data_IF_622154566629
#
_entry.id   IF_622154566629
#
_cell.length_a   1.000
_cell.length_b   1.000
_cell.length_c   1.000
_cell.angle_alpha   90.00
_cell.angle_beta   90.00
_cell.angle_gamma   90.00
#
_symmetry.space_group_name_H-M   'P 1'
#
loop_
_entity.id
_entity.type
_entity.pdbx_description
1 polymer ?
#
# COMPACT_ATOMS: atom_id res chain seq x y z
N UNK A 1 -35.64 36.43 -4.94
CA UNK A 1 -34.76 36.64 -5.18
C UNK A 1 -33.33 36.11 -5.01
N UNK A 2 -32.65 35.22 -5.58
CA UNK A 2 -31.25 34.23 -5.24
C UNK A 2 -30.48 35.44 -5.55
N UNK A 3 -29.20 36.04 -4.42
CA UNK A 3 -28.29 36.78 -5.02
C UNK A 3 -27.69 36.04 -5.84
N UNK A 4 -27.25 36.65 -7.54
CA UNK A 4 -26.32 36.76 -8.14
C UNK A 4 -24.81 36.72 -7.69
N UNK A 5 -23.97 35.61 -6.81
CA UNK A 5 -22.57 36.21 -6.92
C UNK A 5 -22.18 35.94 -8.34
N UNK A 6 -21.61 37.39 -8.69
CA UNK A 6 -21.00 37.71 -10.46
C UNK A 6 -19.73 37.67 -9.79
N UNK A 7 -19.01 36.67 -9.83
CA UNK A 7 -17.48 36.03 -9.72
C UNK A 7 -17.15 37.10 -10.36
N UNK A 8 -16.70 38.12 -10.74
CA UNK A 8 -15.83 39.02 -11.49
C UNK A 8 -14.85 38.50 -11.81
N UNK A 9 -14.21 37.61 -12.81
CA UNK A 9 -13.01 37.11 -12.86
C UNK A 9 -11.41 37.48 -13.52
N UNK A 10 -11.83 38.63 -13.35
CA UNK A 10 -10.65 39.86 -13.76
C UNK A 10 -10.56 40.09 -12.43
N UNK A 11 -9.13 40.26 -11.82
CA UNK A 11 -9.03 41.06 -10.90
C UNK A 11 -7.20 40.45 -10.57
N UNK A 12 -6.10 41.44 -11.05
CA UNK A 12 -4.65 40.87 -11.03
C UNK A 12 -4.95 41.26 -9.18
N UNK A 13 -5.29 40.20 -8.17
CA UNK A 13 -5.59 39.57 -7.09
C UNK A 13 -4.43 39.57 -6.61
N UNK A 14 -3.59 40.56 -5.46
CA UNK A 14 -2.15 39.78 -4.84
C UNK A 14 -2.29 38.79 -4.40
N UNK A 15 -3.36 38.65 -3.54
CA UNK A 15 -3.78 37.39 -3.37
C UNK A 15 -3.75 36.01 -3.80
N UNK A 16 -3.74 36.64 -5.32
CA UNK A 16 -3.95 35.40 -6.13
C UNK A 16 -2.18 34.98 -6.42
N UNK A 17 -1.60 36.08 -6.45
CA UNK A 17 -0.35 36.15 -6.74
C UNK A 17 0.66 35.62 -5.71
N UNK A 18 0.35 35.59 -4.51
CA UNK A 18 1.03 35.67 -3.23
C UNK A 18 0.73 33.70 -3.34
N UNK A 19 -0.44 32.91 -3.63
CA UNK A 19 -1.29 31.38 -4.11
C UNK A 19 -0.10 31.10 -5.45
N UNK A 20 -0.33 32.16 -6.47
CA UNK A 20 1.05 31.21 -7.08
C UNK A 20 2.34 31.10 -7.23
N UNK A 21 2.63 32.16 -6.28
CA UNK A 21 4.31 31.82 -6.13
C UNK A 21 4.49 30.83 -4.84
N UNK A 22 3.61 30.43 -4.07
CA UNK A 22 4.03 29.99 -3.09
C UNK A 22 3.34 28.52 -4.09
N UNK A 23 2.74 27.75 -4.71
CA UNK A 23 2.97 26.88 -5.63
C UNK A 23 4.06 26.69 -6.72
N UNK A 24 4.76 27.70 -7.30
CA UNK A 24 6.05 27.97 -7.61
C UNK A 24 7.10 27.63 -6.69
N UNK A 25 7.00 28.19 -5.06
CA UNK A 25 7.99 27.56 -4.39
C UNK A 25 7.87 25.97 -4.30
N UNK A 26 6.58 25.47 -3.98
CA UNK A 26 6.74 23.69 -3.70
C UNK A 26 7.09 23.03 -5.01
N UNK A 27 6.44 23.45 -6.01
CA UNK A 27 7.10 22.49 -7.11
C UNK A 27 8.61 22.63 -7.25
N UNK A 28 9.47 24.03 -7.50
CA UNK A 28 10.66 24.25 -7.01
C UNK A 28 11.22 22.86 -6.03
N UNK A 29 10.88 22.85 -5.16
CA UNK A 29 11.21 22.18 -3.64
C UNK A 29 11.22 20.74 -4.05
N UNK A 30 9.97 20.18 -4.86
CA UNK A 30 10.28 19.18 -5.34
C UNK A 30 10.76 18.63 -6.20
N UNK A 31 10.87 19.32 -7.19
CA UNK A 31 12.07 19.02 -8.37
C UNK A 31 13.22 18.89 -8.11
N UNK A 32 13.64 19.85 -7.15
CA UNK A 32 15.10 19.52 -6.42
C UNK A 32 14.95 18.03 -5.69
N UNK A 33 13.81 17.60 -4.93
CA UNK A 33 14.08 16.34 -4.10
C UNK A 33 13.90 15.10 -5.00
N UNK A 34 13.13 15.65 -6.32
CA UNK A 34 13.44 14.19 -7.40
C UNK A 34 14.67 14.55 -8.41
N UNK A 35 15.78 15.56 -8.90
CA UNK A 35 16.83 15.10 -9.09
C UNK A 35 17.93 14.94 -7.73
N UNK A 36 17.84 15.00 -7.00
CA UNK A 36 18.11 14.13 -5.64
C UNK A 36 18.37 12.41 -5.36
N UNK A 37 17.49 12.47 -6.25
CA UNK A 37 16.77 10.70 -6.79
C UNK A 37 17.71 9.96 -7.72
N UNK A 38 18.77 10.76 -8.66
CA UNK A 38 19.07 10.94 -9.56
C UNK A 38 20.81 10.29 -9.25
N UNK A 39 21.08 10.10 -8.27
CA UNK A 39 22.61 9.37 -7.68
C UNK A 39 22.68 8.17 -7.33
N UNK A 40 22.29 7.15 -8.14
CA UNK A 40 23.39 6.04 -7.59
C UNK A 40 24.37 6.09 -8.14
N UNK A 41 25.56 6.84 -7.38
CA UNK A 41 26.88 6.85 -7.60
C UNK A 41 27.65 5.38 -6.58
N UNK A 42 26.77 5.06 -5.51
CA UNK A 42 27.03 4.16 -4.71
C UNK A 42 26.93 2.85 -5.08
N UNK A 43 27.58 2.07 -4.89
CA UNK A 43 27.00 0.20 -4.55
C UNK A 43 25.49 -0.17 -4.47
N UNK A 44 24.85 -0.85 -5.47
CA UNK A 44 23.38 -0.98 -5.14
C UNK A 44 23.09 -1.17 -3.43
N UNK A 45 23.70 -2.11 -2.98
CA UNK A 45 23.42 -3.02 -1.94
C UNK A 45 23.31 -1.97 -0.38
N UNK A 46 24.41 -1.13 -0.42
CA UNK A 46 24.96 -0.32 0.71
C UNK A 46 23.72 1.22 0.63
N UNK A 47 23.63 1.24 -0.70
CA UNK A 47 23.21 2.41 -0.81
C UNK A 47 21.24 1.72 -0.24
N UNK A 48 20.79 1.13 -0.96
CA UNK A 48 19.25 0.29 -0.54
C UNK A 48 19.55 -0.05 1.12
N UNK A 49 19.95 -0.11 1.18
CA UNK A 49 20.32 -0.25 3.16
C UNK A 49 20.58 0.63 3.84
N UNK A 50 20.66 1.64 3.49
CA UNK A 50 21.01 3.21 3.99
C UNK A 50 19.36 3.63 3.40
N UNK A 51 18.57 4.23 1.89
CA UNK A 51 17.85 4.33 1.81
C UNK A 51 16.39 3.30 2.93
N UNK A 52 16.60 2.09 3.31
CA UNK A 52 15.87 1.26 4.11
C UNK A 52 15.61 1.91 5.18
N UNK A 53 16.84 1.80 6.06
CA UNK A 53 17.25 2.70 7.33
C UNK A 53 16.52 3.93 7.47
N UNK A 54 16.81 4.63 6.57
CA UNK A 54 16.34 6.17 6.03
C UNK A 54 14.75 5.98 6.63
N UNK A 55 13.92 5.51 5.98
CA UNK A 55 12.22 5.25 5.30
C UNK A 55 11.70 4.31 6.54
N UNK A 56 12.83 3.22 7.05
CA UNK A 56 12.34 2.73 8.72
C UNK A 56 12.40 3.59 9.50
N UNK A 57 13.45 4.60 9.70
CA UNK A 57 13.46 5.39 11.19
C UNK A 57 12.15 6.10 10.69
N UNK A 58 12.13 7.22 9.65
CA UNK A 58 10.49 7.77 9.12
C UNK A 58 9.83 7.51 9.62
N UNK A 59 9.01 6.24 9.29
CA UNK A 59 7.64 5.26 9.72
C UNK A 59 8.11 4.61 11.08
N UNK A 60 8.72 5.03 11.88
CA UNK A 60 9.17 4.91 13.12
C UNK A 60 9.34 3.14 13.30
N UNK A 61 9.82 2.36 12.57
CA UNK A 61 9.73 1.05 11.92
C UNK A 61 10.75 0.39 12.93
N UNK A 62 10.25 -0.36 14.33
CA UNK A 62 11.45 -0.48 15.39
C UNK A 62 11.81 -2.05 14.49
N UNK A 63 13.57 -2.93 14.57
CA UNK A 63 13.55 -3.59 14.89
C UNK A 63 12.73 -4.28 15.85
N UNK A 64 11.96 -5.11 15.72
CA UNK A 64 10.85 -5.91 16.71
C UNK A 64 11.50 -7.60 16.99
N UNK A 65 12.29 -7.86 17.91
CA UNK A 65 12.64 -8.56 18.34
C UNK A 65 11.36 -9.68 18.67
N UNK A 66 10.99 -11.03 18.38
CA UNK A 66 9.46 -11.31 19.23
C UNK A 66 10.18 -12.60 19.81
N UNK A 67 10.53 -12.09 21.18
CA UNK A 67 11.21 -13.38 22.18
C UNK A 67 9.91 -13.60 22.79
N UNK A 68 8.97 -13.54 22.90
CA UNK A 68 7.89 -13.53 24.09
C UNK A 68 6.63 -13.58 23.12
N UNK A 69 6.21 -14.21 21.78
CA UNK A 69 5.34 -14.26 20.72
C UNK A 69 3.87 -14.17 21.90
N UNK A 70 3.40 -13.11 21.89
CA UNK A 70 2.10 -13.39 22.51
C UNK A 70 0.68 -14.54 21.72
N UNK A 71 0.17 -15.30 22.61
CA UNK A 71 -0.85 -16.09 22.02
C UNK A 71 -2.01 -15.88 20.53
N UNK A 72 -1.81 -15.55 20.03
CA UNK A 72 -2.46 -15.69 18.54
C UNK A 72 -4.45 -16.28 18.68
N UNK A 73 -5.20 -14.90 19.67
CA UNK A 73 -6.61 -15.07 19.71
C UNK A 73 -7.19 -15.42 18.53
N UNK A 74 -7.82 -17.08 18.48
CA UNK A 74 -8.76 -17.16 17.48
C UNK A 74 -9.85 -17.55 17.50
N UNK A 75 -10.78 -16.97 16.93
CA UNK A 75 -12.69 -17.29 16.63
C UNK A 75 -13.08 -18.14 15.57
N UNK A 76 -13.56 -19.13 15.33
CA UNK A 76 -13.83 -19.76 14.30
C UNK A 76 -15.60 -19.18 13.87
N UNK A 77 -15.38 -18.71 12.71
CA UNK A 77 -16.68 -18.12 11.54
C UNK A 77 -16.71 -18.69 10.51
N UNK A 78 -18.06 -18.71 10.13
CA UNK A 78 -18.57 -19.21 8.69
C UNK A 78 -19.04 -17.66 7.75
N UNK A 79 -18.25 -17.55 6.71
CA UNK A 79 -18.55 -16.71 5.36
C UNK A 79 -18.88 -17.28 4.35
N UNK A 80 -19.71 -16.98 3.39
CA UNK A 80 -20.43 -17.44 2.42
C UNK A 80 -20.35 -19.61 2.31
N UNK A 81 -20.51 -20.11 3.48
CA UNK A 81 -20.49 -21.28 3.79
C UNK A 81 -18.74 -21.73 3.81
N UNK A 82 -17.55 -20.98 3.74
CA UNK A 82 -16.48 -21.12 4.21
C UNK A 82 -16.25 -20.67 5.22
N UNK A 83 -15.30 -21.82 6.34
CA UNK A 83 -14.95 -21.98 7.65
C UNK A 83 -13.86 -21.04 7.97
N UNK A 84 -13.41 -19.98 8.53
CA UNK A 84 -12.40 -19.27 8.43
C UNK A 84 -12.42 -19.44 10.15
N UNK A 85 -10.94 -18.98 10.61
CA UNK A 85 -10.54 -18.26 11.88
C UNK A 85 -10.43 -16.74 11.65
N UNK A 86 -11.36 -15.76 12.57
CA UNK A 86 -10.74 -14.50 12.76
C UNK A 86 -9.92 -14.99 14.32
N UNK A 87 -8.74 -13.95 13.75
CA UNK A 87 -7.49 -13.37 14.70
C UNK A 87 -6.85 -12.51 14.97
N UNK A 88 -7.00 -11.89 16.40
CA UNK A 88 -6.67 -11.07 17.35
C UNK A 88 -5.08 -11.26 17.75
N UNK A 89 -4.04 -10.30 17.02
CA UNK A 89 -2.94 -9.82 18.06
C UNK A 89 -2.84 -8.67 18.71
N UNK A 90 -2.03 -8.35 19.72
CA UNK A 90 -1.77 -7.68 20.53
C UNK A 90 -0.47 -6.99 19.23
N UNK A 91 -0.70 -5.62 19.67
CA UNK A 91 0.28 -4.86 18.95
C UNK A 91 1.26 -4.34 20.47
N UNK A 92 2.34 -3.66 20.43
CA UNK A 92 2.98 -3.26 21.70
C UNK A 92 2.63 -1.52 21.74
N UNK A 93 2.13 -1.01 20.68
CA UNK A 93 1.46 -0.22 21.07
C UNK A 93 0.24 0.46 21.55
N UNK A 94 -0.21 -0.50 22.08
CA UNK A 94 -1.67 -0.95 22.50
C UNK A 94 -2.51 -1.14 21.39
N UNK A 95 -2.51 -1.17 20.27
CA UNK A 95 -3.36 -1.82 19.39
C UNK A 95 -3.76 -3.49 18.81
N UNK A 96 -4.11 -3.80 18.23
CA UNK A 96 -5.03 -4.95 17.59
C UNK A 96 -4.97 -5.14 16.28
N UNK A 97 -4.50 -6.17 16.05
CA UNK A 97 -3.74 -6.36 14.63
C UNK A 97 -5.29 -7.23 14.19
N UNK A 98 -5.91 -7.09 13.56
CA UNK A 98 -7.07 -8.37 13.00
C UNK A 98 -6.48 -8.65 11.68
N UNK A 99 -7.01 -10.44 11.19
CA UNK A 99 -7.36 -11.23 10.18
C UNK A 99 -8.22 -12.19 10.29
N UNK A 100 -8.37 -11.88 9.06
CA UNK A 100 -9.03 -13.47 8.48
C UNK A 100 -8.21 -14.75 7.98
N UNK A 101 -8.35 -15.40 8.67
CA UNK A 101 -7.28 -16.48 7.38
C UNK A 101 -7.74 -17.94 7.86
N UNK A 102 -7.40 -18.73 6.62
CA UNK A 102 -7.66 -20.12 6.24
C UNK A 102 -6.54 -20.58 5.91
N UNK A 103 -6.45 -21.71 6.17
CA UNK A 103 -5.00 -22.59 6.02
C UNK A 103 -5.93 -23.92 4.92
N UNK A 104 -5.13 -24.58 3.97
CA UNK A 104 -5.44 -25.69 3.32
C UNK A 104 -5.58 -27.37 4.57
N UNK A 105 -6.21 -28.10 4.18
CA UNK A 105 -6.66 -29.10 4.68
C UNK A 105 -4.94 -30.30 5.06
N UNK A 106 -4.02 -29.75 3.85
CA UNK A 106 -2.91 -30.18 3.86
C UNK A 106 -1.67 -29.61 4.20
N UNK A 107 -0.45 -30.22 4.24
CA UNK A 107 0.72 -28.91 4.83
C UNK A 107 1.28 -27.66 3.70
N UNK A 108 0.83 -26.67 4.31
CA UNK A 108 0.93 -25.26 3.56
C UNK A 108 2.36 -25.31 3.31
N UNK A 109 2.09 -24.58 1.72
CA UNK A 109 3.00 -24.02 0.87
C UNK A 109 4.12 -22.87 1.23
N UNK A 110 3.62 -22.42 2.44
CA UNK A 110 3.73 -21.17 2.66
C UNK A 110 2.23 -20.31 2.97
N UNK A 111 2.67 -18.69 3.45
CA UNK A 111 1.97 -17.31 3.75
C UNK A 111 1.58 -16.93 2.44
N UNK A 112 0.52 -16.39 2.58
CA UNK A 112 -0.19 -15.02 1.59
C UNK A 112 -0.72 -14.15 2.65
N UNK A 113 -0.37 -12.97 2.67
CA UNK A 113 -0.92 -11.95 3.14
C UNK A 113 -1.49 -10.76 2.03
N UNK A 114 -3.01 -10.63 2.53
CA UNK A 114 -3.50 -10.26 1.36
C UNK A 114 -4.11 -8.78 1.88
N UNK A 115 -4.06 -7.84 1.55
CA UNK A 115 -4.60 -6.39 2.00
C UNK A 115 -5.40 -5.83 0.46
N UNK A 116 -6.60 -5.32 1.36
CA UNK A 116 -7.49 -4.94 0.24
C UNK A 116 -7.35 -3.25 0.45
N UNK A 117 -8.15 -2.87 -1.34
CA UNK A 117 -8.21 -1.44 -1.61
C UNK A 117 -9.41 -0.72 -0.70
N UNK A 118 -9.39 0.41 -1.04
CA UNK A 118 -10.70 1.36 -0.12
C UNK A 118 -11.29 1.25 -1.16
N UNK A 119 -12.69 1.60 -0.90
CA UNK A 119 -13.41 0.92 0.57
C UNK A 119 -13.79 -0.63 0.80
N UNK A 120 -12.49 -1.53 0.31
CA UNK A 120 -12.91 -2.93 0.81
C UNK A 120 -13.28 -3.63 2.10
N UNK A 121 -13.00 -4.98 2.01
CA UNK A 121 -13.06 -5.59 3.50
C UNK A 121 -12.63 -6.87 3.18
N UNK A 122 -11.90 -7.44 3.95
CA UNK A 122 -10.91 -8.51 4.04
C UNK A 122 -11.67 -9.95 3.75
N UNK A 123 -12.88 -9.64 3.67
CA UNK A 123 -14.12 -11.21 3.88
C UNK A 123 -14.03 -11.48 2.66
N UNK A 124 -13.61 -10.62 1.57
CA UNK A 124 -13.98 -10.57 0.50
C UNK A 124 -13.32 -11.42 0.06
N UNK A 125 -12.21 -11.35 0.16
CA UNK A 125 -11.00 -12.31 -0.45
C UNK A 125 -11.59 -13.60 -0.23
N UNK A 126 -12.58 -14.24 0.83
CA UNK A 126 -13.43 -15.49 0.50
C UNK A 126 -14.46 -15.38 0.70
N UNK A 127 -15.16 -14.70 -0.24
CA UNK A 127 -16.87 -14.93 -0.79
C UNK A 127 -16.73 -15.26 -2.12
N UNK A 128 -17.26 -15.75 -2.50
CA UNK A 128 -17.20 -16.53 -3.70
C UNK A 128 -19.00 -15.51 -4.59
N UNK A 129 -19.19 -14.78 -3.90
CA UNK A 129 -20.87 -13.74 -3.88
C UNK A 129 -20.51 -13.06 -3.72
N UNK A 130 -20.79 -11.27 -4.30
CA UNK A 130 -20.60 -9.78 -3.87
C UNK A 130 -21.37 -8.73 -5.14
N UNK A 131 -22.07 -8.18 -4.55
CA UNK A 131 -22.57 -6.83 -5.36
C UNK A 131 -21.29 -5.28 -5.11
N UNK A 132 -21.13 -4.91 -6.47
CA UNK A 132 -20.67 -3.75 -6.59
C UNK A 132 -19.26 -3.65 -7.04
N UNK A 133 -18.33 -2.43 -6.77
CA UNK A 133 -17.06 -2.04 -7.03
C UNK A 133 -15.89 -2.93 -6.92
N UNK A 134 -16.37 -3.81 -6.03
CA UNK A 134 -15.28 -5.14 -5.26
C UNK A 134 -14.82 -6.10 -5.66
N UNK A 135 -15.36 -5.95 -7.81
CA UNK A 135 -15.31 -7.48 -8.43
C UNK A 135 -13.78 -8.05 -8.39
N UNK A 136 -12.71 -7.35 -7.81
CA UNK A 136 -11.58 -7.39 -8.05
C UNK A 136 -10.83 -8.05 -7.22
N UNK A 137 -11.32 -8.35 -5.88
CA UNK A 137 -11.15 -9.24 -4.27
C UNK A 137 -11.24 -10.27 -4.24
N UNK A 138 -12.32 -10.85 -4.75
CA UNK A 138 -13.09 -11.94 -4.86
C UNK A 138 -12.60 -13.47 -4.72
N UNK A 139 -13.03 -14.14 -3.71
CA UNK A 139 -12.68 -15.58 -3.83
C UNK A 139 -10.94 -16.10 -4.18
N UNK A 140 -10.12 -15.08 -4.31
CA UNK A 140 -8.61 -15.46 -4.64
C UNK A 140 -7.97 -15.89 -3.24
N UNK A 141 -8.66 -15.61 -2.04
CA UNK A 141 -8.46 -16.01 -0.79
C UNK A 141 -8.41 -17.61 -0.70
N UNK A 142 -9.67 -18.29 -1.75
CA UNK A 142 -10.13 -19.31 -1.48
C UNK A 142 -8.75 -20.59 -2.51
N UNK A 143 -9.25 -19.59 -3.53
CA UNK A 143 -8.11 -20.11 -5.35
C UNK A 143 -6.91 -20.53 -4.33
N UNK A 144 -6.49 -19.24 -3.53
CA UNK A 144 -4.66 -19.68 -3.15
C UNK A 144 -5.21 -20.67 -2.04
N UNK A 145 -5.55 -21.04 -1.02
CA UNK A 145 -6.11 -21.87 0.05
C UNK A 145 -6.09 -23.39 -0.81
N UNK A 146 -7.29 -23.30 -1.76
CA UNK A 146 -6.94 -24.20 -2.80
C UNK A 146 -5.69 -25.01 -3.59
N UNK A 147 -4.55 -24.11 -3.68
CA UNK A 147 -3.54 -24.37 -4.23
C UNK A 147 -2.38 -24.67 -3.32
N UNK A 148 -3.17 -24.41 -2.27
CA UNK A 148 -1.67 -24.68 -0.76
C UNK A 148 -1.38 -23.82 -0.07
N UNK A 149 -1.80 -22.55 -0.02
CA UNK A 149 -1.24 -21.80 0.55
C UNK A 149 -1.94 -21.58 1.85
N UNK A 150 -1.68 -21.16 2.99
CA UNK A 150 -1.92 -19.90 4.44
C UNK A 150 -2.93 -18.99 3.94
N UNK A 151 -3.18 -18.29 4.17
CA UNK A 151 -4.12 -16.70 3.49
C UNK A 151 -4.20 -16.23 4.80
N UNK A 152 -3.66 -14.99 5.33
CA UNK A 152 -4.63 -14.06 5.93
C UNK A 152 -4.31 -12.83 5.43
N UNK A 153 -6.28 -12.58 5.36
CA UNK A 153 -6.38 -11.01 4.69
C UNK A 153 -6.49 -10.02 5.92
N UNK A 154 -5.64 -9.24 5.97
CA UNK A 154 -5.69 -8.31 7.03
C UNK A 154 -6.62 -6.93 6.66
N UNK A 155 -6.77 -6.80 8.60
CA UNK A 155 -7.84 -5.64 8.38
C UNK A 155 -6.89 -4.33 8.28
N UNK A 156 -7.58 -3.56 7.71
CA UNK A 156 -6.57 -1.98 8.22
C UNK A 156 -7.32 -0.97 8.41
N UNK A 157 -7.25 -0.05 9.04
CA UNK A 157 -7.92 1.20 9.46
C UNK A 157 -9.04 1.72 8.33
N UNK A 158 -8.72 1.33 6.51
CA UNK A 158 -9.33 1.52 6.27
C UNK A 158 -10.86 0.24 4.90
N UNK A 159 -10.94 -0.82 6.10
CA UNK A 159 -11.53 -1.69 6.10
C UNK A 159 -13.00 -1.34 6.69
N UNK A 160 -13.68 -1.78 5.45
CA UNK A 160 -15.09 -1.87 5.77
C UNK A 160 -15.49 -2.76 6.45
N UNK A 161 -15.37 -2.54 8.10
CA UNK A 161 -15.91 -4.06 8.58
C UNK A 161 -17.75 -3.08 9.30
N UNK A 162 -18.92 -3.83 8.88
CA UNK A 162 -19.71 -3.91 9.65
C UNK A 162 -20.20 -4.05 11.21
N UNK A 163 -18.96 -3.85 11.84
CA UNK A 163 -19.13 -4.07 13.14
C UNK A 163 -17.76 -2.92 13.85
N UNK A 164 -16.70 -2.32 12.78
CA UNK A 164 -16.51 -0.90 12.98
C UNK A 164 -17.11 0.45 12.92
N UNK A 165 -16.98 1.36 13.31
CA UNK A 165 -17.30 2.34 13.63
C UNK A 165 -17.90 3.03 12.00
N UNK A 166 -17.73 2.64 10.74
CA UNK A 166 -16.74 3.07 9.86
C UNK A 166 -17.85 2.61 8.62
N UNK A 167 -19.26 3.15 8.04
CA UNK A 167 -19.88 2.55 6.60
C UNK A 167 -19.95 3.98 5.89
N UNK A 168 -19.99 4.66 4.49
CA UNK A 168 -20.44 5.28 4.15
C UNK A 168 -19.64 6.60 4.00
N UNK A 169 -20.17 8.14 3.93
CA UNK A 169 -19.43 9.51 4.31
C UNK A 169 -19.02 9.06 5.69
N UNK A 170 -19.42 8.52 6.48
CA UNK A 170 -19.06 8.76 8.24
C UNK A 170 -17.61 7.83 7.97
N UNK A 171 -17.04 6.79 7.02
CA UNK A 171 -15.48 6.21 6.79
C UNK A 171 -14.98 7.02 6.56
N UNK A 172 -15.39 8.06 5.42
CA UNK A 172 -14.41 8.91 5.07
C UNK A 172 -13.97 10.23 5.82
N UNK A 173 -15.02 10.39 6.60
CA UNK A 173 -14.71 11.48 7.79
C UNK A 173 -13.74 11.22 8.99
N UNK A 174 -14.36 9.69 8.85
CA UNK A 174 -13.17 9.31 10.53
C UNK A 174 -11.58 9.51 9.62
N UNK A 175 -11.40 8.55 8.52
CA UNK A 175 -10.30 8.81 7.82
C UNK A 175 -9.27 9.78 7.94
N UNK A 176 -10.12 11.25 7.76
CA UNK A 176 -9.49 12.64 7.63
C UNK A 176 -9.03 12.72 9.03
N UNK A 177 -10.04 12.40 10.10
CA UNK A 177 -9.49 12.90 11.64
C UNK A 177 -8.48 11.77 12.09
N UNK A 178 -8.44 10.77 11.59
CA UNK A 178 -7.56 10.08 12.20
C UNK A 178 -5.70 10.56 11.39
N UNK A 179 -5.97 10.78 10.19
CA UNK A 179 -4.69 11.13 9.92
C UNK A 179 -4.14 12.51 10.22
N UNK A 180 -5.53 13.69 10.52
CA UNK A 180 -4.91 14.87 11.11
C UNK A 180 -4.73 14.59 12.95
N UNK A 181 -5.49 13.73 13.44
CA UNK A 181 -4.38 13.04 14.82
C UNK A 181 -3.35 12.66 14.56
N UNK A 182 -2.91 11.89 13.56
CA UNK A 182 -1.71 11.41 13.95
C UNK A 182 -0.37 12.60 13.62
N UNK A 183 -0.97 13.25 12.59
CA UNK A 183 0.03 14.39 11.89
C UNK A 183 0.14 15.32 12.66
N UNK A 184 -0.76 15.73 13.82
CA UNK A 184 -0.37 16.30 14.95
C UNK A 184 0.72 15.52 16.37
N UNK A 185 0.42 14.53 15.92
CA UNK A 185 1.52 13.54 17.25
C UNK A 185 2.75 13.61 16.36
N UNK A 186 2.85 14.33 14.95
CA UNK A 186 4.32 13.93 14.15
C UNK A 186 4.23 12.68 13.36
N UNK A 187 3.31 11.74 13.66
CA UNK A 187 3.26 10.41 13.17
C UNK A 187 2.11 10.61 11.88
N UNK A 188 2.29 9.22 11.37
CA UNK A 188 1.49 9.50 9.85
C UNK A 188 0.66 7.93 10.34
N UNK A 189 -0.84 8.41 9.32
CA UNK A 189 -2.16 7.33 9.51
C UNK A 189 -1.15 5.56 8.81
N UNK A 190 -0.37 6.11 7.94
CA UNK A 190 0.32 5.08 7.39
C UNK A 190 1.37 4.80 8.18
N UNK A 191 2.19 5.63 8.81
CA UNK A 191 3.40 4.71 9.28
C UNK A 191 2.10 4.32 10.82
N UNK A 192 1.11 4.56 11.38
CA UNK A 192 0.57 3.33 12.48
C UNK A 192 0.61 1.87 11.47
N UNK A 193 0.15 2.02 10.30
CA UNK A 193 -0.44 0.61 9.65
C UNK A 193 1.08 -0.02 8.90
N UNK A 194 1.78 0.94 8.86
CA UNK A 194 2.98 -0.27 8.66
C UNK A 194 3.98 -0.80 9.76
N UNK A 195 3.82 -0.44 10.88
CA UNK A 195 4.22 -0.75 12.19
C UNK A 195 3.31 -2.10 12.52
N UNK A 196 1.95 -1.74 12.53
CA UNK A 196 1.28 -2.86 13.05
C UNK A 196 1.37 -4.09 11.62
N UNK A 197 1.94 -3.92 10.22
CA UNK A 197 2.28 -4.66 9.29
C UNK A 197 3.62 -5.52 9.45
N UNK A 198 4.46 -4.18 10.15
CA UNK A 198 5.90 -4.48 10.03
C UNK A 198 6.00 -6.03 11.60
N UNK A 199 5.30 -5.56 12.08
CA UNK A 199 5.15 -6.50 14.01
C UNK A 199 4.40 -7.80 13.42
N UNK A 200 3.10 -7.47 12.14
CA UNK A 200 2.63 -9.10 12.26
C UNK A 200 3.40 -10.08 11.39
N UNK A 201 3.99 -9.48 10.04
CA UNK A 201 4.96 -9.76 9.49
C UNK A 201 6.15 -10.73 10.50
N UNK A 202 6.58 -10.33 10.70
CA UNK A 202 7.28 -10.48 11.89
C UNK A 202 6.89 -11.47 13.24
N UNK A 203 5.85 -11.65 12.93
CA UNK A 203 5.35 -12.67 14.48
C UNK A 203 5.10 -13.76 13.26
N UNK A 204 4.75 -13.55 12.05
CA UNK A 204 4.46 -15.48 11.31
C UNK A 204 5.39 -15.54 11.02
N UNK A 205 6.55 -14.97 10.76
CA UNK A 205 8.03 -15.32 10.33
C UNK A 205 8.09 -16.23 11.67
N UNK A 206 8.11 -15.36 13.19
CA UNK A 206 9.01 -16.38 14.22
C UNK A 206 8.35 -17.31 14.50
N UNK A 207 6.63 -17.67 14.30
CA UNK A 207 5.76 -18.53 14.55
C UNK A 207 6.24 -20.07 13.72
N UNK A 208 5.97 -19.35 12.35
CA UNK A 208 5.89 -20.39 11.43
C UNK A 208 7.25 -20.98 11.13
N UNK A 209 7.80 -20.53 11.57
CA UNK A 209 9.60 -20.82 10.54
C UNK A 209 10.03 -19.57 9.32
N UNK A 210 10.63 -20.91 8.24
CA UNK A 210 11.39 -20.21 7.37
C UNK A 210 10.14 -20.39 6.09
N UNK A 211 8.89 -20.26 6.28
CA UNK A 211 8.27 -20.60 5.52
C UNK A 211 8.06 -19.46 4.55
N UNK A 212 7.65 -19.54 2.86
CA UNK A 212 8.23 -18.38 2.00
C UNK A 212 6.56 -17.85 2.39
N UNK A 213 6.95 -16.27 2.53
CA UNK A 213 5.97 -15.37 2.98
C UNK A 213 5.54 -14.45 1.86
N UNK A 214 4.34 -14.24 1.07
CA UNK A 214 3.83 -13.03 0.35
C UNK A 214 3.10 -12.63 0.45
N UNK A 215 3.36 -11.24 0.33
CA UNK A 215 2.40 -9.78 0.77
C UNK A 215 1.79 -9.61 -0.93
N UNK A 216 0.46 -9.33 -0.92
CA UNK A 216 -0.11 -8.93 -1.70
C UNK A 216 -0.94 -7.80 -1.47
N UNK A 217 -1.27 -6.84 -2.43
CA UNK A 217 -2.39 -6.11 -2.20
C UNK A 217 -2.93 -5.40 -3.19
N UNK A 218 -3.81 -4.28 -3.58
CA UNK A 218 -4.76 -4.17 -4.44
C UNK A 218 -4.99 -2.21 -3.89
N UNK A 219 -4.82 -1.07 -4.70
CA UNK A 219 -5.25 -0.07 -4.43
C UNK A 219 -4.70 0.65 -3.47
N UNK A 220 -4.94 1.07 -2.51
CA UNK A 220 -4.82 1.14 -0.95
C UNK A 220 -3.70 0.01 -0.21
N UNK A 221 -4.43 -0.86 -0.65
CA UNK A 221 -3.84 -2.71 -0.19
C UNK A 221 -2.35 -2.46 -0.83
N UNK A 222 -2.18 -2.22 -2.09
CA UNK A 222 -1.14 -2.06 -3.31
C UNK A 222 -0.04 -1.22 -2.55
N UNK A 223 -0.78 -0.21 -1.95
CA UNK A 223 0.70 1.40 -1.54
C UNK A 223 1.48 0.30 -0.17
N UNK A 224 0.70 -0.12 0.59
CA UNK A 224 1.14 -1.18 1.83
C UNK A 224 2.08 -2.13 1.57
N UNK A 225 1.80 -2.97 0.17
CA UNK A 225 2.22 -4.00 0.10
C UNK A 225 3.60 -3.35 -0.42
N UNK A 226 3.86 -2.58 -1.60
CA UNK A 226 4.87 -1.75 -1.93
C UNK A 226 5.94 -1.10 -0.76
N UNK A 227 5.34 -0.53 0.23
CA UNK A 227 5.83 0.15 1.20
C UNK A 227 6.92 -0.91 2.34
N UNK A 228 5.64 -1.48 2.62
CA UNK A 228 6.36 -3.00 3.68
C UNK A 228 6.95 -3.97 3.13
N UNK A 229 6.97 -4.59 1.67
CA UNK A 229 7.83 -4.94 0.86
C UNK A 229 9.18 -4.51 1.17
N UNK A 230 9.05 -3.59 0.47
CA UNK A 230 10.56 -2.57 0.81
C UNK A 230 11.23 -2.64 1.55
N UNK A 231 10.26 -2.61 3.48
CA UNK A 231 10.93 -2.22 4.72
C UNK A 231 11.54 -3.55 4.94
N UNK A 232 10.73 -4.54 5.59
CA UNK A 232 10.36 -5.69 6.01
C UNK A 232 11.23 -6.51 5.14
N UNK A 233 12.41 -6.87 5.38
CA UNK A 233 13.11 -8.04 4.48
C UNK A 233 12.84 -9.46 5.16
N UNK A 234 11.68 -9.67 5.53
CA UNK A 234 11.21 -10.84 6.03
C UNK A 234 10.15 -11.61 4.68
N UNK A 235 10.03 -10.23 3.62
CA UNK A 235 9.01 -10.67 2.63
C UNK A 235 9.60 -10.96 1.87
N UNK A 236 9.21 -12.86 0.97
CA UNK A 236 9.96 -12.93 0.15
C UNK A 236 9.42 -13.04 -1.16
N UNK A 237 8.01 -12.28 -1.73
CA UNK A 237 7.74 -11.81 -2.22
C UNK A 237 6.70 -10.64 -2.32
N UNK A 238 6.54 -9.52 -2.97
CA UNK A 238 5.58 -8.81 -3.02
C UNK A 238 4.60 -8.35 -3.75
N UNK A 239 3.70 -8.10 -4.17
CA UNK A 239 2.69 -7.84 -5.41
C UNK A 239 1.90 -6.45 -5.02
N UNK A 240 2.12 -5.27 -5.79
CA UNK A 240 1.57 -4.20 -5.29
C UNK A 240 0.93 -3.93 -7.01
N UNK A 241 -0.43 -3.78 -6.78
CA UNK A 241 -1.52 -4.00 -7.74
C UNK A 241 -2.14 -2.89 -7.67
N UNK A 242 -2.10 -1.93 -9.00
CA UNK A 242 -3.71 -0.66 -8.96
C UNK A 242 -2.94 0.23 -8.05
N UNK A 243 -1.51 0.50 -7.42
CA UNK A 243 -1.13 1.29 -6.49
C UNK A 243 0.68 2.32 -7.57
N UNK A 244 1.25 1.34 -7.68
CA UNK A 244 2.69 2.00 -8.27
C UNK A 244 2.44 3.05 -9.15
N UNK A 245 2.83 4.14 -9.00
CA UNK A 245 3.36 5.14 -9.87
C UNK A 245 4.34 6.02 -10.20
N UNK A 246 4.49 6.95 -10.09
CA UNK A 246 5.54 8.39 -9.85
C UNK A 246 4.43 8.87 -8.66
N UNK A 247 4.66 9.06 -7.42
CA UNK A 247 4.10 9.37 -6.80
C UNK A 247 3.84 11.12 -6.38
N UNK A 248 4.86 11.60 -7.27
CA UNK A 248 4.49 12.92 -7.36
C UNK A 248 3.19 13.39 -8.13
N UNK A 249 3.01 12.74 -9.36
CA UNK A 249 1.96 13.22 -10.11
C UNK A 249 1.17 12.17 -9.80
N UNK A 250 0.69 10.99 -9.21
CA UNK A 250 -0.69 10.85 -7.94
C UNK A 250 -0.75 12.12 -7.01
N UNK A 251 0.03 12.76 -6.27
CA UNK A 251 -0.34 13.53 -5.54
C UNK A 251 -0.58 14.99 -5.59
N UNK A 252 -0.05 15.47 -6.96
CA UNK A 252 -0.23 16.96 -6.99
C UNK A 252 -0.42 17.44 -8.90
N UNK A 253 -0.62 16.42 -9.67
CA UNK A 253 -0.48 16.45 -11.07
C UNK A 253 -1.62 17.14 -11.38
N UNK A 254 -1.22 18.69 -11.98
CA UNK A 254 -2.74 19.79 -12.54
C UNK A 254 -3.56 18.81 -13.48
N UNK A 255 -4.93 19.26 -13.45
CA UNK A 255 -5.66 18.76 -14.57
C UNK A 255 -5.65 17.22 -14.86
N UNK A 256 -5.86 16.41 -13.77
CA UNK A 256 -5.82 15.05 -13.80
C UNK A 256 -7.12 14.43 -12.82
N UNK A 257 -8.14 13.96 -13.18
CA UNK A 257 -9.26 13.57 -12.18
C UNK A 257 -9.25 12.56 -10.97
N UNK A 258 -7.99 11.94 -11.13
CA UNK A 258 -7.52 10.79 -10.20
C UNK A 258 -6.07 11.30 -9.39
N UNK A 259 -5.88 12.58 -9.12
CA UNK A 259 -4.72 12.72 -8.18
C UNK A 259 -5.18 13.13 -6.51
N UNK A 260 -4.46 12.48 -6.11
CA UNK A 260 -4.94 12.19 -4.38
C UNK A 260 -5.18 13.63 -4.31
N UNK A 261 -4.82 14.67 -4.30
CA UNK A 261 -5.42 15.75 -3.73
C UNK A 261 -6.69 16.22 -3.82
N UNK A 262 -7.54 15.72 -5.14
CA UNK A 262 -8.76 15.99 -5.17
C UNK A 262 -9.58 14.53 -4.69
N UNK A 263 -8.96 13.56 -3.87
CA UNK A 263 -9.68 12.60 -2.78
C UNK A 263 -9.44 12.76 -1.52
N UNK A 264 -10.10 12.96 -0.65
CA UNK A 264 -10.19 13.35 0.96
C UNK A 264 -10.13 11.71 1.37
N UNK A 265 -9.89 10.64 0.68
CA UNK A 265 -9.86 9.26 1.50
C UNK A 265 -8.63 9.34 1.27
N UNK A 266 -6.86 9.65 0.61
CA UNK A 266 -6.22 9.43 0.21
C UNK A 266 -5.05 10.00 1.65
N UNK A 267 -4.04 9.82 2.29
CA UNK A 267 -3.59 10.34 3.25
C UNK A 267 -2.71 11.26 2.72
N UNK A 268 -3.51 12.55 2.65
CA UNK A 268 -2.66 13.85 2.06
C UNK A 268 -1.63 14.32 3.05
N UNK A 269 -1.50 14.08 4.25
CA UNK A 269 -0.76 14.45 5.75
C UNK A 269 0.65 13.51 5.76
N UNK A 270 1.17 13.73 4.74
CA UNK A 270 2.36 12.46 4.90
C UNK A 270 3.88 13.88 4.17
N UNK A 271 3.82 14.49 5.80
CA UNK A 271 5.15 15.69 5.81
C UNK A 271 6.25 14.66 5.45
N UNK A 272 6.87 15.79 4.36
CA UNK A 272 7.70 15.41 3.85
C UNK A 272 8.13 13.68 3.21
N UNK A 273 7.25 12.98 3.16
CA UNK A 273 7.93 11.84 2.45
C UNK A 273 8.37 12.11 1.39
N UNK A 274 7.87 12.81 0.09
CA UNK A 274 8.20 13.51 -1.20
C UNK A 274 9.44 13.57 -1.20
N UNK A 275 10.32 14.28 -0.13
CA UNK A 275 11.95 14.37 -0.02
C UNK A 275 12.77 13.24 0.28
N UNK A 276 11.99 12.15 0.88
CA UNK A 276 12.78 10.70 0.87
C UNK A 276 12.18 9.68 -0.06
N UNK A 277 11.08 9.50 -0.57
CA UNK A 277 10.70 8.39 -1.33
C UNK A 277 10.41 9.07 -2.88
N UNK A 278 11.00 7.98 -3.92
CA UNK A 278 10.44 8.39 -5.14
C UNK A 278 10.08 7.19 -5.75
N UNK A 279 9.28 6.49 -6.51
CA UNK A 279 8.80 5.37 -7.66
C UNK A 279 9.80 4.45 -7.64
N UNK A 280 11.25 5.07 -7.61
CA UNK A 280 11.97 4.45 -8.00
C UNK A 280 13.39 3.88 -7.38
N UNK A 281 13.41 5.23 -5.87
CA UNK A 281 13.70 4.32 -4.43
C UNK A 281 12.94 3.26 -3.87
N UNK A 282 11.90 3.37 -4.09
CA UNK A 282 10.36 2.45 -3.40
C UNK A 282 10.98 1.16 -4.27
N UNK A 283 10.83 1.00 -5.77
CA UNK A 283 10.96 -0.09 -6.03
C UNK A 283 12.56 -0.77 -5.98
N UNK A 284 13.41 0.33 -6.06
CA UNK A 284 15.03 -0.80 -5.85
C UNK A 284 15.27 -0.95 -4.19
N UNK A 285 14.46 -0.79 -3.00
CA UNK A 285 14.21 -1.20 -1.85
C UNK A 285 13.80 -3.22 -1.78
N UNK A 286 13.29 -3.55 -2.69
CA UNK A 286 12.94 -4.81 -2.91
C UNK A 286 14.12 -5.82 -3.18
N UNK A 287 14.92 -4.64 -3.86
CA UNK A 287 15.99 -5.74 -4.43
C UNK A 287 17.30 -6.06 -3.14
N UNK A 288 17.30 -7.33 -3.26
CA UNK A 288 16.95 -8.90 -4.60
C UNK A 288 16.01 -9.39 -4.39
N UNK A 289 14.68 -9.22 -3.38
CA UNK A 289 13.51 -9.78 -3.42
C UNK A 289 13.03 -9.70 -5.00
N UNK A 290 11.69 -10.76 -5.32
CA UNK A 290 10.89 -10.50 -6.15
C UNK A 290 10.17 -9.50 -5.92
N UNK A 291 9.88 -8.26 -6.60
CA UNK A 291 8.26 -7.49 -7.03
C UNK A 291 7.68 -7.44 -7.90
N UNK A 292 6.43 -7.44 -7.71
CA UNK A 292 5.65 -7.65 -9.08
C UNK A 292 4.78 -6.47 -8.90
N UNK A 293 4.79 -5.21 -9.88
CA UNK A 293 4.04 -4.21 -10.21
C UNK A 293 3.02 -4.01 -11.03
N UNK A 294 1.73 -4.41 -10.87
CA UNK A 294 0.49 -4.63 -11.57
C UNK A 294 -0.08 -3.17 -12.05
N UNK A 295 -0.22 -2.88 -12.83
CA UNK A 295 -1.25 -1.29 -13.52
C UNK A 295 -1.49 -1.42 -14.48
N UNK A 296 -2.76 -0.85 -14.49
CA UNK A 296 -3.58 -0.52 -15.56
C UNK A 296 -3.72 0.80 -16.34
N UNK A 297 -2.96 1.42 -16.97
CA UNK A 297 -2.52 2.72 -17.64
C UNK A 297 -3.54 4.09 -17.61
N UNK A 298 -5.05 3.04 -17.53
CA UNK A 298 -5.92 4.31 -17.11
C UNK A 298 -6.44 4.77 -15.97
N UNK A 299 -4.95 3.92 -15.25
CA UNK A 299 -5.57 4.42 -13.46
C UNK A 299 -4.81 5.43 -13.18
N UNK A 300 -3.77 6.34 -14.16
CA UNK A 300 -2.43 7.50 -13.96
C UNK A 300 -3.30 8.92 -14.48
N UNK A 301 -2.68 9.28 -13.21
CA UNK A 301 -2.48 10.87 -14.17
C UNK A 301 -1.09 11.18 -15.16
N UNK A 302 0.08 10.17 -15.05
CA UNK A 302 0.81 10.37 -16.10
C UNK A 302 1.03 9.77 -17.10
N UNK A 303 1.71 10.43 -18.20
CA UNK A 303 1.78 9.65 -19.46
C UNK A 303 2.72 8.45 -19.64
N UNK A 304 3.08 8.23 -18.69
CA UNK A 304 4.31 7.64 -18.30
C UNK A 304 4.79 6.12 -18.02
N UNK A 305 4.24 5.67 -19.51
CA UNK A 305 4.65 4.52 -19.51
C UNK A 305 6.24 4.03 -19.68
N UNK A 306 6.91 5.48 -20.29
CA UNK A 306 8.29 5.19 -20.42
C UNK A 306 9.19 5.76 -19.04
N UNK A 307 8.94 6.65 -17.94
CA UNK A 307 9.65 7.05 -17.23
C UNK A 307 9.58 6.16 -16.06
N UNK A 308 8.82 5.53 -15.50
CA UNK A 308 9.10 3.90 -14.68
C UNK A 308 10.09 3.11 -15.36
N UNK A 309 9.60 2.99 -16.16
CA UNK A 309 10.18 1.89 -17.25
C UNK A 309 12.04 2.42 -17.20
N UNK A 310 12.34 3.46 -17.74
CA UNK A 310 13.53 4.08 -17.79
C UNK A 310 13.96 4.66 -16.81
N UNK A 311 13.40 4.94 -15.41
CA UNK A 311 13.87 5.08 -14.49
C UNK A 311 14.71 4.28 -13.76
N UNK A 312 14.01 3.04 -13.75
CA UNK A 312 14.41 1.73 -13.30
C UNK A 312 14.92 0.65 -13.82
N UNK A 313 14.94 0.92 -15.27
CA UNK A 313 15.92 -0.37 -16.26
C UNK A 313 17.00 0.09 -16.58
N UNK A 314 17.02 1.42 -16.66
CA UNK A 314 18.91 2.11 -17.00
C UNK A 314 19.66 1.90 -16.23
N UNK A 315 19.64 1.88 -14.82
CA UNK A 315 20.84 1.92 -14.20
C UNK A 315 20.26 0.73 -13.20
N UNK A 316 19.74 -0.09 -13.06
CA UNK A 316 19.61 -1.50 -11.79
C UNK A 316 19.80 -2.48 -12.09
N UNK A 317 20.23 -2.78 -13.62
CA UNK A 317 20.14 -4.22 -14.43
C UNK A 317 19.64 -5.69 -13.92
N UNK A 318 18.39 -4.47 -12.93
CA UNK A 318 17.65 -5.73 -12.38
C UNK A 318 16.45 -6.33 -12.81
N UNK A 319 16.66 -6.73 -14.11
CA UNK A 319 14.69 -7.12 -14.77
C UNK A 319 14.60 -8.17 -14.43
N UNK A 320 15.55 -8.79 -13.83
CA UNK A 320 15.13 -10.86 -13.18
C UNK A 320 14.61 -10.40 -11.71
N UNK A 321 14.40 -9.46 -11.44
CA UNK A 321 13.65 -9.13 -9.59
C UNK A 321 12.63 -8.25 -9.51
N UNK A 322 12.28 -7.62 -10.60
CA UNK A 322 11.50 -6.46 -10.74
C UNK A 322 10.57 -7.08 -11.77
N UNK A 323 9.37 -7.07 -12.13
CA UNK A 323 8.69 -7.11 -12.87
C UNK A 323 7.32 -6.04 -13.00
N UNK A 324 7.38 -5.58 -14.46
CA UNK A 324 5.88 -4.48 -14.47
C UNK A 324 5.31 -5.14 -15.13
N UNK A 325 3.56 -5.46 -14.94
CA UNK A 325 3.23 -5.78 -15.77
C UNK A 325 2.22 -4.75 -16.08
N UNK A 326 1.57 -4.09 -17.04
CA UNK A 326 0.57 -3.30 -17.48
C UNK A 326 -0.63 -4.52 -17.81
N UNK A 327 -1.85 -4.61 -17.43
CA UNK A 327 -2.93 -4.77 -18.01
C UNK A 327 -4.33 -3.78 -18.26
N UNK A 328 -4.84 -3.72 -19.35
CA UNK A 328 -5.97 -3.28 -19.74
C UNK A 328 -7.57 -4.08 -19.20
N UNK A 329 -7.55 -3.29 -17.71
CA UNK A 329 -8.93 -3.49 -17.23
C UNK A 329 -8.86 -3.36 -15.41
N UNK A 330 -9.05 -1.74 -15.05
CA UNK A 330 -8.83 -1.30 -13.95
C UNK A 330 -9.41 -2.07 -13.02
N UNK A 331 -8.97 -2.35 -12.34
CA UNK A 331 -9.03 -3.25 -11.08
C UNK A 331 -9.24 -4.83 -11.39
N UNK A 332 -9.45 -5.28 -12.43
CA UNK A 332 -9.06 -6.69 -13.13
C UNK A 332 -7.99 -6.99 -12.04
N UNK A 333 -7.95 -7.72 -11.11
CA UNK A 333 -6.38 -8.14 -10.24
C UNK A 333 -6.21 -9.69 -11.99
N UNK A 334 -5.14 -9.10 -12.14
CA UNK A 334 -3.96 -9.96 -13.07
C UNK A 334 -3.60 -11.00 -12.16
N UNK A 335 -3.38 -10.34 -10.96
CA UNK A 335 -2.77 -11.29 -9.79
C UNK A 335 -3.15 -12.90 -10.00
N UNK A 336 -4.03 -13.59 -10.81
CA UNK A 336 -4.03 -14.51 -10.91
C UNK A 336 -3.20 -14.89 -12.28
N UNK A 337 -2.77 -14.58 -12.91
CA UNK A 337 -1.66 -15.09 -13.97
C UNK A 337 -0.21 -14.89 -13.47
N UNK A 338 -0.10 -13.29 -12.49
CA UNK A 338 1.11 -13.32 -11.89
C UNK A 338 1.86 -13.85 -10.76
N UNK A 339 0.48 -14.45 -9.75
CA UNK A 339 0.60 -15.80 -8.89
C UNK A 339 0.80 -17.17 -9.57
N UNK A 340 0.00 -17.72 -10.52
CA UNK A 340 0.48 -18.82 -11.07
C UNK A 340 1.83 -19.25 -11.35
N UNK A 341 2.74 -17.99 -12.16
CA UNK A 341 3.82 -17.95 -12.78
C UNK A 341 4.85 -17.93 -11.74
N UNK A 342 4.60 -16.81 -10.28
CA UNK A 342 5.67 -16.97 -8.95
C UNK A 342 5.66 -17.77 -8.14
N UNK A 343 4.57 -18.55 -8.30
CA UNK A 343 4.30 -19.56 -6.89
C UNK A 343 4.26 -21.06 -7.60
N UNK A 344 4.39 -21.43 -8.81
CA UNK A 344 5.09 -22.20 -9.39
C UNK A 344 7.02 -22.21 -9.03
#
# INVERSE_FOLDING_TARGET
MTPEVVVDGTVDDPDNRNLEELHALLERRVQAAERTSDEIKQPIVPWVEQCRQELRSYFGLENHTIKDAPDLKSKSMTIDGNNLEYVELPHPDHLTIRALTMSPSHKSRGIVLLLHGWPGNPADFFKNTGSGATKSDRGYGLELVDKGWTVYAVYCYHSKDPNLYYSGLRHAHNFVQLSRKAAVTGDHIISIELRKLDYFISYLKHRMGPEKLVFAGISMGGQYAALIGGLNTGIDITICSSWFDNYYDKLIKEGHARVSQYHWHEPLFINGLLNILSARKLAALHFPRKVIFERDPSDLPSDGDRTIRDEIGAELNCQDFITLHLHSNMHNFAFKDVLEKVLK
#
